data_IF_586609762740
#
_entry.id   IF_586609762740
#
_cell.length_a   1.000
_cell.length_b   1.000
_cell.length_c   1.000
_cell.angle_alpha   90.00
_cell.angle_beta   90.00
_cell.angle_gamma   90.00
#
_symmetry.space_group_name_H-M   'P 1'
#
loop_
_entity.id
_entity.type
_entity.pdbx_description
1 polymer ?
#
# COMPACT_ATOMS: atom_id res chain seq x y z
N UNK A 1 57.08 -47.72 26.62
CA UNK A 1 55.92 -47.88 25.44
C UNK A 1 54.83 -46.93 26.19
N UNK A 2 55.09 -45.65 26.21
CA UNK A 2 53.88 -44.79 26.38
C UNK A 2 52.73 -44.61 25.40
N UNK A 3 51.37 -45.29 25.61
CA UNK A 3 50.48 -44.98 24.54
C UNK A 3 49.82 -43.58 25.05
N UNK A 4 49.82 -42.50 23.99
CA UNK A 4 48.98 -41.26 24.25
C UNK A 4 47.87 -41.86 23.74
N UNK A 5 47.01 -42.01 24.18
CA UNK A 5 45.58 -41.85 23.99
C UNK A 5 45.00 -40.33 23.98
N UNK A 6 44.71 -40.19 21.96
CA UNK A 6 44.20 -39.00 21.95
C UNK A 6 42.52 -38.65 22.27
N UNK A 7 42.44 -37.55 23.34
CA UNK A 7 40.59 -37.81 23.38
C UNK A 7 40.66 -36.55 22.13
N UNK A 8 39.66 -37.20 21.44
CA UNK A 8 38.56 -36.34 20.36
C UNK A 8 37.78 -35.45 20.98
N UNK A 9 37.91 -34.47 21.30
CA UNK A 9 36.75 -33.31 21.58
C UNK A 9 35.63 -33.13 21.02
N UNK A 10 34.47 -33.67 20.65
CA UNK A 10 33.75 -33.29 20.08
C UNK A 10 33.05 -32.13 20.49
N UNK A 11 33.06 -31.38 19.56
CA UNK A 11 32.51 -30.04 19.93
C UNK A 11 30.97 -29.73 19.37
N UNK A 12 30.13 -30.60 19.81
CA UNK A 12 28.61 -30.05 19.31
C UNK A 12 28.02 -28.53 19.36
N UNK A 13 28.26 -28.48 18.15
CA UNK A 13 27.95 -26.57 17.83
C UNK A 13 26.03 -26.88 17.83
N UNK A 14 25.47 -26.47 18.67
CA UNK A 14 23.92 -26.03 18.87
C UNK A 14 23.88 -25.41 17.65
N UNK A 15 23.21 -25.42 16.66
CA UNK A 15 22.81 -24.82 15.69
C UNK A 15 20.92 -24.16 16.19
N UNK A 16 21.09 -22.97 16.42
CA UNK A 16 19.61 -22.47 16.74
C UNK A 16 19.02 -22.69 15.37
N UNK A 17 18.05 -24.02 15.35
CA UNK A 17 16.57 -24.10 14.44
C UNK A 17 16.03 -22.73 14.44
N UNK A 18 16.44 -22.04 13.17
CA UNK A 18 15.84 -20.70 12.75
C UNK A 18 14.58 -21.31 12.56
N UNK A 19 13.74 -21.37 13.31
CA UNK A 19 11.80 -21.61 13.40
C UNK A 19 11.89 -20.38 11.96
N UNK A 20 12.29 -20.76 10.67
CA UNK A 20 11.80 -19.83 9.78
C UNK A 20 9.85 -19.42 9.86
N UNK A 21 9.77 -18.58 10.68
CA UNK A 21 8.36 -18.82 10.57
C UNK A 21 7.53 -18.07 9.64
N UNK A 22 6.74 -18.84 9.33
CA UNK A 22 5.89 -18.58 7.83
C UNK A 22 5.48 -16.96 7.98
N UNK A 23 5.65 -16.32 7.28
CA UNK A 23 5.04 -14.73 7.39
C UNK A 23 3.68 -15.67 7.19
N UNK A 24 2.27 -14.86 8.30
CA UNK A 24 1.12 -15.22 8.42
C UNK A 24 0.61 -14.95 6.64
N UNK A 25 -0.04 -15.49 6.66
CA UNK A 25 -0.87 -15.09 5.34
C UNK A 25 -1.75 -13.63 5.39
N UNK A 26 -1.40 -12.93 5.45
CA UNK A 26 -1.65 -11.01 5.17
C UNK A 26 -3.05 -11.04 4.91
N UNK A 27 -3.99 -12.33 4.32
CA UNK A 27 -5.62 -12.17 3.88
C UNK A 27 -5.74 -11.96 5.36
N UNK A 28 -5.61 -12.65 6.66
CA UNK A 28 -6.12 -12.40 7.75
C UNK A 28 -6.00 -11.28 8.03
N UNK A 29 -4.61 -10.07 8.00
CA UNK A 29 -4.66 -9.01 7.96
C UNK A 29 -5.69 -8.26 7.51
N UNK A 30 -5.84 -8.20 5.95
CA UNK A 30 -6.55 -7.44 5.65
C UNK A 30 -7.99 -7.29 6.17
N UNK A 31 -8.64 -8.45 6.63
CA UNK A 31 -10.01 -8.76 7.30
C UNK A 31 -10.03 -8.28 8.44
N UNK A 32 -9.01 -8.25 9.28
CA UNK A 32 -8.98 -7.65 10.72
C UNK A 32 -8.88 -5.93 10.32
N UNK A 33 -8.29 -5.11 9.63
CA UNK A 33 -7.92 -4.06 9.01
C UNK A 33 -9.28 -3.37 8.31
N UNK A 34 -10.16 -4.49 7.88
CA UNK A 34 -11.45 -4.08 7.36
C UNK A 34 -12.59 -3.90 8.55
N UNK A 35 -12.57 -5.19 9.38
CA UNK A 35 -12.99 -5.11 10.92
C UNK A 35 -13.04 -3.71 11.79
N UNK A 36 -11.38 -3.89 11.50
CA UNK A 36 -11.27 -2.36 12.16
C UNK A 36 -12.24 -1.11 11.74
N UNK A 37 -12.27 -1.04 9.89
CA UNK A 37 -12.83 -0.08 9.65
C UNK A 37 -14.58 -0.17 9.33
N UNK A 38 -15.16 -1.48 10.28
CA UNK A 38 -16.29 -1.02 10.14
C UNK A 38 -16.96 -0.91 11.77
N UNK A 39 -15.52 -1.01 12.82
CA UNK A 39 -15.73 -0.48 14.03
C UNK A 39 -15.57 1.15 14.33
N UNK A 40 -15.19 2.02 13.08
CA UNK A 40 -14.44 3.06 13.04
C UNK A 40 -16.33 3.49 11.96
N UNK A 41 -16.56 2.99 11.64
CA UNK A 41 -17.71 3.35 10.57
C UNK A 41 -18.98 3.49 11.28
N UNK A 42 -18.74 2.71 12.51
CA UNK A 42 -19.55 2.43 13.73
C UNK A 42 -20.12 3.49 15.07
N UNK A 43 -18.71 4.17 14.86
CA UNK A 43 -17.99 5.40 15.79
C UNK A 43 -17.48 4.76 17.00
N UNK A 44 -17.22 3.24 16.74
CA UNK A 44 -17.16 2.37 18.12
C UNK A 44 -15.03 2.68 18.07
N UNK A 45 -15.17 4.00 18.47
CA UNK A 45 -13.68 4.25 18.34
C UNK A 45 -12.61 3.75 18.93
N UNK A 46 -13.03 3.44 20.52
CA UNK A 46 -12.20 2.83 21.81
C UNK A 46 -12.62 1.12 21.12
N UNK A 47 -13.19 0.52 20.54
CA UNK A 47 -13.10 -0.69 20.05
C UNK A 47 -11.88 -0.89 18.91
N UNK A 48 -12.28 0.35 18.41
CA UNK A 48 -10.73 0.29 16.89
C UNK A 48 -9.46 0.48 17.17
N UNK A 49 -9.39 1.31 18.81
CA UNK A 49 -8.01 0.94 18.95
C UNK A 49 -7.49 -0.23 19.79
N UNK A 50 -7.96 -0.99 20.26
CA UNK A 50 -8.49 -1.64 21.07
C UNK A 50 -7.86 -2.94 19.98
N UNK A 51 -8.18 -3.02 18.56
CA UNK A 51 -8.32 -3.64 17.83
C UNK A 51 -7.13 -3.43 17.04
N UNK A 52 -6.18 -2.26 16.95
CA UNK A 52 -5.31 -1.86 16.54
C UNK A 52 -3.85 -2.18 17.34
N UNK A 53 -4.34 -2.30 18.23
CA UNK A 53 -3.65 -2.64 19.48
C UNK A 53 -3.24 -4.27 19.20
N UNK A 54 -4.01 -4.80 19.20
CA UNK A 54 -3.99 -6.48 18.59
C UNK A 54 -3.43 -6.57 17.39
N UNK A 55 -3.55 -5.73 16.33
CA UNK A 55 -3.01 -6.02 14.98
C UNK A 55 -1.49 -5.48 15.15
N UNK A 56 -0.64 -4.46 16.06
CA UNK A 56 -0.22 -4.16 15.85
C UNK A 56 0.92 -5.40 16.70
N UNK A 57 0.54 -5.96 17.92
CA UNK A 57 1.08 -6.79 18.49
C UNK A 57 1.32 -8.17 17.47
N UNK A 58 0.27 -8.44 16.75
CA UNK A 58 0.50 -9.77 16.02
C UNK A 58 1.01 -9.96 14.88
N UNK A 59 1.33 -8.51 13.70
CA UNK A 59 1.96 -9.01 13.15
C UNK A 59 3.29 -7.99 12.72
N UNK A 60 4.41 -8.82 12.25
CA UNK A 60 5.67 -7.60 12.02
C UNK A 60 5.24 -6.91 10.83
N UNK A 61 4.83 -6.82 10.09
CA UNK A 61 4.73 -5.61 9.15
C UNK A 61 3.17 -5.29 9.15
N UNK A 62 2.83 -3.76 9.39
CA UNK A 62 1.87 -3.08 9.39
C UNK A 62 1.72 -1.78 8.38
N UNK A 63 1.15 -1.50 7.59
CA UNK A 63 1.05 -0.82 6.09
C UNK A 63 1.12 0.62 7.72
N UNK A 64 1.82 1.74 7.50
CA UNK A 64 1.85 2.92 7.57
C UNK A 64 0.60 3.30 8.00
N UNK A 65 -0.11 3.53 7.18
CA UNK A 65 -1.53 3.91 6.96
C UNK A 65 -2.23 3.52 8.52
N UNK A 66 -2.30 2.56 8.82
CA UNK A 66 -2.79 1.77 10.04
C UNK A 66 -2.10 2.97 11.42
N UNK A 67 -0.66 2.97 11.48
CA UNK A 67 -0.63 4.03 12.61
C UNK A 67 -0.83 5.55 12.37
N UNK A 68 -0.94 5.82 11.41
CA UNK A 68 -1.71 7.09 10.77
C UNK A 68 -3.22 7.05 11.08
N UNK A 69 -3.68 6.40 11.18
CA UNK A 69 -5.48 6.59 11.78
C UNK A 69 -5.69 6.19 13.04
N UNK A 70 -4.59 5.49 13.59
CA UNK A 70 -4.80 5.05 15.22
C UNK A 70 -4.44 5.89 15.86
N UNK A 71 -3.31 7.11 15.65
CA UNK A 71 -2.68 7.86 15.86
C UNK A 71 -3.76 9.10 15.86
N UNK A 72 -4.44 9.09 14.80
CA UNK A 72 -5.47 10.20 14.58
C UNK A 72 -6.82 9.75 15.67
N UNK A 73 -7.31 8.59 15.06
CA UNK A 73 -8.62 8.10 16.39
C UNK A 73 -7.91 8.56 17.83
N UNK A 74 -6.79 8.02 18.33
CA UNK A 74 -6.54 8.38 19.90
C UNK A 74 -5.97 10.02 20.07
N UNK A 75 -5.85 10.58 19.49
CA UNK A 75 -6.05 11.94 19.03
C UNK A 75 -7.29 12.49 19.76
N UNK A 76 -8.15 12.06 18.76
CA UNK A 76 -9.32 12.21 18.48
C UNK A 76 -10.28 12.15 20.25
N UNK A 77 -9.79 10.99 20.71
CA UNK A 77 -10.31 10.41 22.00
C UNK A 77 -9.67 11.15 23.25
N UNK A 78 -9.03 11.73 22.66
CA UNK A 78 -8.13 12.43 23.71
C UNK A 78 -6.71 11.70 24.65
N UNK A 79 -6.46 10.22 24.01
CA UNK A 79 -5.77 9.35 24.29
C UNK A 79 -4.57 9.98 24.40
N UNK A 80 -3.49 11.05 24.72
CA UNK A 80 -2.52 11.13 24.75
C UNK A 80 -1.50 10.11 24.99
N UNK A 81 -1.70 8.93 26.10
CA UNK A 81 -0.41 7.70 25.86
C UNK A 81 -0.51 7.07 24.32
N UNK A 82 -1.54 6.59 24.05
CA UNK A 82 -1.95 5.75 22.58
C UNK A 82 -1.45 6.46 21.50
N UNK A 83 -2.06 8.04 21.74
CA UNK A 83 -1.57 8.88 20.42
C UNK A 83 0.00 8.88 20.25
N UNK A 84 0.89 9.13 21.02
CA UNK A 84 2.18 9.26 21.35
C UNK A 84 3.31 7.91 20.76
N UNK A 85 2.03 6.63 21.32
CA UNK A 85 3.16 5.44 21.03
C UNK A 85 3.10 4.90 19.27
N UNK A 86 1.24 5.43 19.18
CA UNK A 86 1.55 5.35 17.69
C UNK A 86 1.98 5.87 16.65
N UNK A 87 2.42 7.17 17.16
CA UNK A 87 3.50 8.20 16.45
C UNK A 87 4.57 7.74 16.61
N UNK A 88 4.99 6.91 17.56
CA UNK A 88 6.37 6.13 17.41
C UNK A 88 5.95 4.82 16.39
N UNK A 89 5.49 4.01 16.40
CA UNK A 89 4.95 3.41 15.25
C UNK A 89 5.35 3.50 14.21
N UNK A 90 4.87 4.65 13.25
CA UNK A 90 4.29 5.65 12.45
C UNK A 90 5.81 6.21 12.01
N UNK A 91 6.52 6.85 13.50
CA UNK A 91 7.81 7.26 12.74
C UNK A 91 8.89 5.82 12.39
N UNK A 92 8.76 4.91 12.94
CA UNK A 92 9.57 3.54 12.71
C UNK A 92 9.32 3.37 11.52
N UNK A 93 7.96 3.11 10.91
CA UNK A 93 7.61 2.60 9.92
C UNK A 93 7.50 3.73 8.60
N UNK A 94 8.15 4.95 8.86
CA UNK A 94 8.68 5.75 7.81
C UNK A 94 8.20 7.20 7.71
N UNK A 95 7.06 7.37 8.88
CA UNK A 95 5.79 8.90 8.99
C UNK A 95 7.28 9.44 9.64
N UNK A 96 7.56 10.84 8.55
CA UNK A 96 8.33 11.82 8.67
C UNK A 96 7.78 12.73 9.96
N UNK A 97 8.75 13.21 11.16
CA UNK A 97 8.21 14.22 11.83
C UNK A 97 7.43 15.37 11.07
N UNK A 98 8.51 16.18 10.19
CA UNK A 98 7.51 16.96 9.53
C UNK A 98 6.30 16.24 8.90
N UNK A 99 5.74 15.37 8.62
CA UNK A 99 4.68 15.50 7.91
C UNK A 99 3.97 15.28 9.37
N UNK A 100 4.49 14.54 10.47
CA UNK A 100 3.30 14.95 11.82
C UNK A 100 2.69 16.09 11.95
N UNK A 101 4.18 17.25 11.97
CA UNK A 101 4.20 18.54 12.47
C UNK A 101 3.20 19.40 11.66
N UNK A 102 2.98 18.85 10.20
CA UNK A 102 2.07 19.42 9.28
C UNK A 102 0.75 19.27 9.24
N UNK A 103 0.63 18.03 10.20
CA UNK A 103 -0.62 17.11 9.68
C UNK A 103 -2.00 18.00 10.85
N UNK A 104 -2.74 18.27 10.22
CA UNK A 104 -3.77 18.96 10.68
C UNK A 104 -4.88 18.76 12.14
N UNK A 105 -4.75 17.20 12.25
CA UNK A 105 -5.56 16.81 13.38
C UNK A 105 -4.25 16.31 14.72
N UNK A 106 -2.80 16.71 14.44
CA UNK A 106 -1.64 16.20 15.30
C UNK A 106 -0.85 17.63 15.80
N UNK A 107 -0.94 18.39 15.00
CA UNK A 107 -0.11 18.96 15.14
C UNK A 107 -0.10 20.40 16.11
N UNK A 108 -1.44 20.15 16.79
CA UNK A 108 -1.51 20.60 18.01
C UNK A 108 -0.64 20.14 19.32
N UNK A 109 -0.39 18.38 19.09
CA UNK A 109 0.56 18.06 19.71
C UNK A 109 1.75 18.39 20.17
N UNK A 110 2.43 19.14 19.11
CA UNK A 110 3.54 20.12 19.45
C UNK A 110 3.91 20.59 20.90
N UNK A 111 2.88 21.33 21.56
CA UNK A 111 2.74 22.11 22.91
C UNK A 111 2.33 20.54 23.78
N UNK A 112 1.60 19.50 23.60
CA UNK A 112 2.48 18.49 24.69
C UNK A 112 3.94 18.13 25.06
N UNK A 113 3.96 17.85 26.30
CA UNK A 113 4.98 17.64 27.05
C UNK A 113 5.59 16.58 26.40
N UNK A 114 5.25 15.22 26.20
CA UNK A 114 5.48 14.56 25.53
C UNK A 114 5.70 14.29 24.24
N UNK A 115 5.79 15.30 23.40
CA UNK A 115 6.40 15.61 21.92
C UNK A 115 7.96 15.60 21.93
N UNK A 116 8.38 16.24 23.11
CA UNK A 116 9.65 16.16 23.30
C UNK A 116 10.33 14.44 23.77
N UNK A 117 9.99 13.94 23.73
CA UNK A 117 10.47 12.62 24.09
C UNK A 117 10.10 11.74 22.36
N UNK A 118 9.56 11.74 21.95
CA UNK A 118 9.32 11.30 20.55
C UNK A 118 10.30 12.51 19.85
N UNK A 119 10.68 13.24 19.55
CA UNK A 119 12.15 14.15 19.37
C UNK A 119 12.53 13.75 19.45
N UNK A 120 12.95 13.34 21.02
CA UNK A 120 14.46 12.56 21.15
C UNK A 120 14.83 11.47 20.99
N UNK A 121 13.30 10.40 20.90
CA UNK A 121 13.68 9.18 19.55
C UNK A 121 13.50 9.29 18.50
N UNK A 122 13.51 9.95 17.96
CA UNK A 122 12.98 10.18 16.33
C UNK A 122 13.96 9.41 15.37
N UNK A 123 15.68 10.30 16.25
CA UNK A 123 16.69 9.70 15.51
C UNK A 123 16.89 8.07 15.31
N UNK A 124 16.74 7.16 16.41
CA UNK A 124 16.60 5.72 16.87
C UNK A 124 15.43 5.24 15.67
N UNK A 125 14.39 5.81 16.24
CA UNK A 125 13.08 5.05 15.08
C UNK A 125 13.25 5.24 13.69
N UNK A 126 14.01 6.04 13.31
CA UNK A 126 14.33 6.68 11.87
C UNK A 126 15.25 5.63 11.31
N UNK A 127 16.46 5.11 12.11
CA UNK A 127 17.46 3.82 11.85
C UNK A 127 16.68 2.84 12.14
N UNK A 128 16.02 2.56 12.48
CA UNK A 128 15.12 1.18 12.48
C UNK A 128 14.65 1.11 11.02
N UNK A 129 13.65 2.39 10.93
CA UNK A 129 13.06 2.47 9.23
C UNK A 129 14.15 2.12 8.34
N UNK A 130 15.08 2.53 8.10
CA UNK A 130 16.40 2.89 7.13
C UNK A 130 16.59 1.54 7.02
N UNK A 131 17.21 0.54 7.86
CA UNK A 131 17.97 -0.48 8.18
C UNK A 131 16.64 -1.91 7.77
N UNK A 132 16.05 -1.44 7.79
CA UNK A 132 14.60 -2.55 6.97
C UNK A 132 14.41 -2.39 5.75
N UNK A 133 14.48 -0.96 5.26
CA UNK A 133 14.58 -0.85 3.19
C UNK A 133 15.31 -1.09 2.86
N UNK A 134 15.58 -1.88 1.94
CA UNK A 134 16.46 -2.55 0.74
C UNK A 134 16.60 -0.84 -0.02
N UNK A 135 17.70 -0.11 0.22
CA UNK A 135 17.88 1.12 -0.30
C UNK A 135 18.28 1.18 -1.77
N UNK A 136 19.11 0.09 -1.85
CA UNK A 136 19.56 0.14 -3.48
C UNK A 136 18.36 -0.62 -4.46
N UNK A 137 17.39 -0.88 -4.33
CA UNK A 137 16.33 -1.59 -5.07
C UNK A 137 15.06 -0.67 -4.91
N UNK A 138 15.27 0.47 -3.88
CA UNK A 138 14.35 1.52 -3.59
C UNK A 138 15.25 2.75 -4.45
N UNK A 139 16.32 2.74 -4.83
CA UNK A 139 16.74 3.61 -5.93
C UNK A 139 16.31 3.19 -7.69
N UNK A 140 16.66 1.92 -7.63
CA UNK A 140 16.13 1.55 -8.97
C UNK A 140 15.06 2.08 -9.34
N UNK A 141 13.68 1.27 -8.31
CA UNK A 141 12.30 1.61 -8.40
C UNK A 141 12.28 3.08 -8.98
N UNK A 142 12.76 3.99 -8.42
CA UNK A 142 12.99 5.33 -7.87
C UNK A 142 12.98 6.01 -9.26
N UNK A 143 14.03 5.08 -10.04
CA UNK A 143 13.97 5.50 -11.29
C UNK A 143 13.47 5.12 -12.50
N UNK A 144 13.01 3.92 -12.51
CA UNK A 144 11.84 3.27 -13.26
C UNK A 144 10.63 4.57 -13.25
N UNK A 145 10.09 4.78 -12.00
CA UNK A 145 9.26 5.89 -11.75
C UNK A 145 9.30 6.98 -11.98
N UNK A 146 10.30 7.45 -12.14
CA UNK A 146 11.22 8.87 -12.38
C UNK A 146 10.73 8.87 -14.24
N UNK A 147 11.19 7.83 -15.24
CA UNK A 147 11.19 7.49 -16.30
C UNK A 147 9.66 7.55 -16.74
N UNK A 148 8.85 6.37 -16.43
CA UNK A 148 7.29 6.77 -16.28
C UNK A 148 6.94 7.82 -16.00
N UNK A 149 6.86 8.68 -14.92
CA UNK A 149 6.10 10.17 -15.28
C UNK A 149 6.73 11.15 -15.97
N UNK A 150 7.89 10.74 -16.27
CA UNK A 150 8.15 11.84 -17.56
C UNK A 150 7.50 11.41 -18.93
N UNK A 151 7.40 10.21 -19.00
CA UNK A 151 6.82 9.79 -20.58
C UNK A 151 5.32 9.86 -19.95
N UNK A 152 4.36 10.23 -19.02
CA UNK A 152 3.18 10.13 -18.67
C UNK A 152 3.24 11.36 -18.79
N UNK A 153 3.96 12.93 -18.30
CA UNK A 153 4.07 14.25 -18.55
C UNK A 153 4.33 14.51 -20.12
N UNK A 154 5.23 13.36 -20.94
CA UNK A 154 5.13 14.09 -22.10
C UNK A 154 4.08 13.43 -23.06
N UNK A 155 3.57 12.88 -22.49
CA UNK A 155 2.21 11.86 -23.28
C UNK A 155 0.68 13.29 -22.87
N UNK A 156 0.67 13.81 -21.87
CA UNK A 156 -0.35 14.71 -21.51
C UNK A 156 -0.25 15.78 -22.08
N UNK A 157 0.94 17.07 -22.25
CA UNK A 157 1.13 17.89 -23.36
C UNK A 157 1.64 17.88 -24.93
N UNK A 158 0.85 16.69 -25.19
CA UNK A 158 0.75 16.93 -26.83
C UNK A 158 -0.47 16.81 -27.38
N UNK A 159 -0.43 17.78 -28.23
CA UNK A 159 -1.63 18.81 -28.53
C UNK A 159 -2.76 18.38 -29.40
N UNK A 160 -2.44 16.93 -29.88
CA UNK A 160 -3.37 16.28 -30.77
C UNK A 160 -3.84 15.22 -30.25
N UNK A 161 -4.68 14.05 -30.86
CA UNK A 161 -4.70 12.61 -30.75
C UNK A 161 -4.04 11.67 -32.00
N UNK A 162 -3.75 12.24 -32.82
CA UNK A 162 -2.67 11.66 -33.67
C UNK A 162 -1.42 12.05 -33.21
N UNK A 163 -0.88 12.75 -32.49
CA UNK A 163 0.41 12.98 -31.80
C UNK A 163 0.42 12.28 -30.67
N UNK A 164 -0.48 11.90 -30.05
CA UNK A 164 -0.91 11.16 -28.62
C UNK A 164 -0.65 9.64 -29.00
N UNK A 165 -1.52 8.99 -30.20
CA UNK A 165 -1.44 7.99 -30.88
C UNK A 165 -0.18 6.80 -31.73
N UNK A 166 0.40 8.52 -31.94
CA UNK A 166 2.11 7.67 -32.53
C UNK A 166 2.86 7.77 -30.96
N UNK A 167 3.08 8.52 -30.25
CA UNK A 167 3.98 8.57 -29.53
C UNK A 167 3.60 7.66 -28.77
N UNK A 168 2.23 6.71 -28.15
CA UNK A 168 2.18 5.92 -27.37
C UNK A 168 2.00 4.45 -28.35
N UNK A 169 2.41 4.59 -29.28
CA UNK A 169 2.97 3.22 -30.35
C UNK A 169 4.55 3.34 -30.34
N UNK A 170 5.26 4.42 -30.81
CA UNK A 170 6.25 4.29 -30.60
C UNK A 170 7.14 4.63 -29.94
N UNK A 171 6.94 5.26 -28.28
CA UNK A 171 7.17 5.28 -27.15
C UNK A 171 7.25 4.67 -26.14
N UNK A 172 5.63 5.21 -25.94
CA UNK A 172 4.89 4.51 -24.72
C UNK A 172 4.58 3.31 -24.01
N UNK A 173 4.42 2.69 -25.06
CA UNK A 173 4.93 0.65 -25.01
C UNK A 173 5.98 0.11 -25.23
N UNK A 174 7.21 0.40 -26.08
CA UNK A 174 7.88 0.46 -25.27
C UNK A 174 8.87 0.41 -23.98
N UNK A 175 8.88 1.58 -23.76
CA UNK A 175 9.01 1.95 -22.37
C UNK A 175 8.44 1.39 -21.25
N UNK A 176 6.94 1.39 -21.50
CA UNK A 176 6.37 0.70 -20.51
C UNK A 176 6.61 -1.01 -20.27
N UNK A 177 6.86 -1.65 -21.06
CA UNK A 177 6.73 -3.07 -21.44
C UNK A 177 8.12 -3.20 -20.67
N UNK A 178 9.10 -2.38 -20.94
CA UNK A 178 10.54 -2.66 -20.15
C UNK A 178 10.30 -2.85 -19.00
N UNK A 179 9.55 -1.51 -18.61
CA UNK A 179 8.98 -1.31 -16.63
C UNK A 179 8.46 -2.60 -16.29
N UNK A 180 7.76 -2.89 -16.94
CA UNK A 180 7.24 -4.03 -16.75
C UNK A 180 7.24 -5.49 -16.30
N UNK A 181 8.66 -5.35 -17.63
CA UNK A 181 9.52 -6.94 -17.41
C UNK A 181 10.49 -6.61 -16.24
N UNK A 182 10.94 -5.47 -16.09
CA UNK A 182 11.83 -4.96 -14.65
C UNK A 182 11.18 -5.65 -13.52
N UNK A 183 9.93 -4.57 -13.44
CA UNK A 183 8.90 -5.01 -11.79
C UNK A 183 8.58 -6.35 -11.78
N UNK A 184 8.80 -7.14 -12.69
CA UNK A 184 8.29 -8.34 -12.98
C UNK A 184 9.31 -9.06 -12.47
N UNK A 185 10.35 -8.83 -13.12
CA UNK A 185 11.89 -9.48 -12.37
C UNK A 185 12.44 -8.91 -10.90
N UNK A 186 12.01 -7.99 -10.53
CA UNK A 186 12.41 -7.32 -9.21
C UNK A 186 11.09 -8.21 -8.38
N UNK A 187 9.82 -8.83 -8.63
CA UNK A 187 8.72 -9.38 -7.94
C UNK A 187 9.42 -11.01 -7.73
N UNK A 188 10.03 -11.29 -8.71
CA UNK A 188 9.89 -12.70 -8.50
C UNK A 188 11.49 -13.01 -7.84
N UNK A 189 12.59 -11.74 -7.91
CA UNK A 189 13.54 -11.99 -7.42
C UNK A 189 13.21 -11.19 -5.46
N UNK A 190 13.04 -10.33 -5.23
CA UNK A 190 13.15 -9.59 -4.18
C UNK A 190 11.68 -9.55 -3.69
N UNK A 191 10.24 -9.93 -4.25
CA UNK A 191 9.37 -9.82 -3.55
C UNK A 191 8.64 -7.88 -4.18
N UNK A 192 7.12 -7.75 -3.88
CA UNK A 192 6.73 -7.12 -4.36
C UNK A 192 7.36 -5.53 -3.83
N UNK A 193 8.19 -4.63 -4.90
CA UNK A 193 8.67 -3.53 -4.02
C UNK A 193 7.84 -2.40 -3.96
N UNK A 194 6.71 -2.33 -2.70
CA UNK A 194 6.39 -1.32 -1.71
C UNK A 194 6.43 -1.07 -0.61
N UNK A 195 5.86 -0.68 0.46
CA UNK A 195 6.16 -0.26 1.83
C UNK A 195 7.10 -0.96 2.74
N UNK A 196 6.91 -2.35 2.87
CA UNK A 196 7.53 -3.15 3.42
C UNK A 196 8.86 -3.18 2.64
N UNK A 197 9.00 -3.66 1.84
CA UNK A 197 10.38 -3.57 1.02
C UNK A 197 11.13 -2.30 0.89
N UNK A 198 10.70 -1.28 -0.09
CA UNK A 198 11.61 0.21 -0.05
C UNK A 198 10.56 1.15 0.65
N UNK A 199 9.94 0.72 0.94
CA UNK A 199 9.25 2.41 2.14
C UNK A 199 8.86 3.38 1.24
N UNK A 200 8.03 2.83 -0.01
CA UNK A 200 7.44 3.80 -0.81
C UNK A 200 5.87 2.64 -1.60
N UNK A 201 4.66 2.85 -1.37
CA UNK A 201 3.18 2.50 -1.91
C UNK A 201 3.26 2.36 -3.35
N UNK A 202 3.68 3.55 -3.80
CA UNK A 202 3.23 4.17 -5.32
C UNK A 202 3.76 4.11 -6.12
N UNK A 203 5.22 4.08 -6.32
CA UNK A 203 5.74 4.26 -7.77
C UNK A 203 5.57 2.63 -8.14
N UNK A 204 5.55 1.55 -7.99
CA UNK A 204 5.23 0.17 -8.67
C UNK A 204 3.77 0.25 -8.89
N UNK A 205 2.98 0.60 -8.71
CA UNK A 205 1.56 0.33 -8.83
C UNK A 205 1.19 1.56 -9.73
N UNK A 206 1.54 2.55 -9.72
CA UNK A 206 2.17 3.67 -10.29
C UNK A 206 2.37 3.42 -11.80
N UNK A 207 3.11 2.42 -12.28
CA UNK A 207 4.18 2.11 -13.43
C UNK A 207 3.04 1.04 -13.90
N UNK A 208 2.56 0.26 -13.14
CA UNK A 208 1.36 -0.83 -13.75
C UNK A 208 0.48 -0.02 -14.19
N UNK A 209 -0.15 1.22 -13.55
CA UNK A 209 -1.45 1.80 -13.96
C UNK A 209 -1.22 2.01 -15.24
N UNK A 210 0.04 3.12 -15.14
CA UNK A 210 0.25 3.71 -16.44
C UNK A 210 0.50 2.66 -17.61
N UNK A 211 0.89 1.44 -17.44
CA UNK A 211 0.63 0.60 -18.59
C UNK A 211 -0.51 0.07 -18.83
N UNK A 212 -1.08 -0.21 -17.64
CA UNK A 212 -2.54 -0.64 -18.15
C UNK A 212 -3.67 0.21 -18.70
N UNK A 213 -3.09 1.48 -18.94
CA UNK A 213 -3.80 2.86 -19.26
C UNK A 213 -3.74 3.22 -20.86
N UNK A 214 -2.26 2.45 -21.44
CA UNK A 214 -2.06 3.58 -22.88
C UNK A 214 -3.08 3.02 -23.66
N UNK A 215 -3.67 1.81 -24.63
CA UNK A 215 -4.97 2.40 -25.37
C UNK A 215 -5.58 0.74 -25.79
N UNK A 216 -6.96 0.68 -25.65
CA UNK A 216 -7.05 -0.16 -26.06
C UNK A 216 -6.99 -1.41 -26.98
N UNK A 217 -6.47 -0.93 -27.97
CA UNK A 217 -5.49 -2.05 -29.01
C UNK A 217 -4.59 -2.65 -28.20
N UNK A 218 -3.56 -2.14 -27.59
CA UNK A 218 -2.70 -2.36 -26.46
C UNK A 218 -3.31 -3.43 -25.50
N UNK A 219 -4.19 -3.26 -24.61
CA UNK A 219 -4.23 -3.57 -23.54
C UNK A 219 -5.30 -5.38 -24.07
N UNK A 220 -5.82 -5.23 -25.17
CA UNK A 220 -6.31 -6.36 -25.54
C UNK A 220 -4.94 -7.25 -26.53
N UNK A 221 -4.53 -6.74 -27.19
CA UNK A 221 -2.76 -7.16 -27.28
C UNK A 221 -2.01 -7.64 -26.11
N UNK A 222 -1.88 -7.15 -25.12
CA UNK A 222 -1.07 -7.29 -23.73
C UNK A 222 -1.10 -8.81 -23.21
N UNK A 223 0.24 -9.20 -23.06
CA UNK A 223 0.46 -10.39 -22.74
C UNK A 223 1.19 -10.19 -21.10
N UNK A 224 2.02 -9.14 -20.53
CA UNK A 224 2.69 -8.89 -20.08
C UNK A 224 1.93 -8.93 -18.44
N UNK A 225 0.30 -7.43 -18.49
CA UNK A 225 0.06 -8.09 -17.00
C UNK A 225 -0.83 -8.82 -16.75
N UNK A 226 -1.47 -10.12 -17.94
CA UNK A 226 -1.92 -10.89 -17.53
C UNK A 226 -1.33 -12.24 -16.93
N UNK A 227 0.02 -11.91 -17.32
CA UNK A 227 1.25 -12.93 -16.48
C UNK A 227 1.52 -12.23 -15.32
N UNK A 228 1.38 -10.88 -15.24
CA UNK A 228 2.25 -10.55 -13.72
C UNK A 228 0.71 -10.59 -12.72
N UNK A 229 -0.50 -10.60 -13.19
CA UNK A 229 -1.63 -10.62 -12.03
C UNK A 229 -1.37 -11.32 -10.93
N UNK A 230 -1.65 -12.77 -11.17
CA UNK A 230 -1.16 -13.78 -10.49
C UNK A 230 -0.20 -13.66 -9.04
N UNK A 231 0.73 -13.15 -9.37
CA UNK A 231 1.89 -12.71 -8.77
C UNK A 231 1.93 -11.56 -8.11
N UNK A 232 0.99 -10.50 -8.89
CA UNK A 232 0.58 -9.31 -7.74
C UNK A 232 -0.43 -10.32 -6.92
N UNK A 233 -1.24 -11.09 -6.74
CA UNK A 233 -2.47 -11.43 -5.94
C UNK A 233 -1.35 -12.19 -4.87
N UNK A 234 -0.75 -12.67 -4.93
CA UNK A 234 0.32 -13.71 -4.19
C UNK A 234 1.50 -12.37 -3.49
N UNK A 235 1.59 -11.52 -3.76
CA UNK A 235 2.06 -10.66 -3.26
C UNK A 235 1.11 -9.91 -2.24
N UNK A 236 0.16 -9.48 -2.42
CA UNK A 236 -1.47 -9.12 -1.46
C UNK A 236 -0.82 -10.17 -0.19
N UNK A 237 -1.37 -11.65 -0.46
CA UNK A 237 -1.05 -12.54 0.53
C UNK A 237 0.24 -12.55 1.27
N UNK A 238 1.44 -12.20 0.73
CA UNK A 238 2.25 -12.05 1.39
C UNK A 238 2.59 -10.66 2.34
N UNK A 239 1.56 -9.79 2.51
CA UNK A 239 1.57 -8.39 2.87
C UNK A 239 2.63 -7.50 1.92
N UNK A 240 3.32 -8.15 0.84
CA UNK A 240 4.08 -7.22 0.07
C UNK A 240 3.67 -5.89 -0.47
N UNK A 241 2.06 -5.94 -0.59
CA UNK A 241 1.55 -5.00 -1.44
C UNK A 241 -0.15 -5.14 -1.08
N UNK A 242 -0.53 -3.80 -0.70
CA UNK A 242 -1.37 -3.10 -0.23
C UNK A 242 -2.62 -3.52 -1.64
N UNK A 243 -3.92 -4.09 -1.20
CA UNK A 243 -4.76 -4.43 -2.28
C UNK A 243 -5.63 -3.10 -2.75
N UNK A 244 -5.48 -2.03 -1.92
CA UNK A 244 -6.09 -0.80 -2.78
C UNK A 244 -4.99 -0.26 -3.89
N UNK A 245 -3.87 -1.00 -4.16
CA UNK A 245 -2.86 -0.45 -5.26
C UNK A 245 -3.12 -1.48 -5.68
N UNK A 246 -3.56 -2.72 -6.26
CA UNK A 246 -3.90 -3.89 -6.94
C UNK A 246 -5.04 -3.24 -7.52
N UNK A 247 -6.21 -2.90 -6.69
CA UNK A 247 -7.78 -2.66 -7.19
C UNK A 247 -7.24 -1.71 -8.14
N UNK A 248 -6.39 -0.79 -8.00
CA UNK A 248 -6.05 0.79 -8.86
C UNK A 248 -5.95 -0.15 -10.34
N UNK A 249 -4.92 -0.55 -10.03
CA UNK A 249 -3.94 -1.37 -11.34
C UNK A 249 -5.05 -2.35 -12.41
N UNK A 250 -5.87 -2.91 -11.32
CA UNK A 250 -6.83 -3.75 -12.25
C UNK A 250 -8.10 -2.98 -12.58
N UNK A 251 -8.71 -2.23 -11.86
CA UNK A 251 -9.76 -1.33 -12.59
C UNK A 251 -9.02 -0.74 -13.87
N UNK A 252 -7.36 -0.29 -14.29
CA UNK A 252 -7.06 0.60 -15.63
C UNK A 252 -7.02 -0.48 -16.40
N UNK A 253 -6.80 -1.38 -16.18
CA UNK A 253 -6.70 -2.57 -17.08
C UNK A 253 -7.88 -3.03 -17.68
N UNK A 254 -9.21 -3.63 -16.86
CA UNK A 254 -10.55 -3.91 -17.00
C UNK A 254 -11.01 -2.71 -17.94
N UNK A 255 -10.80 -1.14 -17.42
CA UNK A 255 -11.74 0.06 -18.34
C UNK A 255 -10.82 0.26 -19.28
N UNK A 256 -9.28 0.02 -19.71
CA UNK A 256 -9.16 0.56 -21.27
C UNK A 256 -9.58 -0.95 -21.88
N UNK A 257 -9.03 -2.06 -21.59
CA UNK A 257 -9.34 -3.24 -22.55
C UNK A 257 -11.25 -3.54 -23.08
N UNK A 258 -11.55 -3.12 -22.29
CA UNK A 258 -13.00 -3.26 -22.25
C UNK A 258 -13.65 -1.72 -23.24
N UNK A 259 -12.72 -1.18 -23.32
CA UNK A 259 -13.25 0.40 -23.76
C UNK A 259 -14.43 1.17 -22.74
N UNK A 260 -13.98 0.87 -21.60
CA UNK A 260 -14.51 1.62 -20.63
C UNK A 260 -16.06 0.86 -20.18
N UNK A 261 -16.38 -0.39 -20.25
CA UNK A 261 -17.56 -1.04 -20.42
C UNK A 261 -17.51 -1.86 -19.43
N UNK A 262 -16.74 -2.44 -18.83
CA UNK A 262 -16.96 -3.07 -17.53
C UNK A 262 -16.26 -1.65 -16.18
N UNK A 263 -16.87 -2.09 -15.43
CA UNK A 263 -16.65 -1.32 -14.37
C UNK A 263 -15.98 -2.72 -13.57
N UNK A 264 -15.15 -2.10 -12.36
CA UNK A 264 -14.50 -3.28 -11.48
C UNK A 264 -14.79 -2.75 -9.90
N UNK A 265 -13.24 -2.38 -9.51
CA UNK A 265 -13.34 -1.62 -8.16
C UNK A 265 -14.44 -0.41 -7.91
N UNK A 266 -14.40 0.62 -8.96
CA UNK A 266 -15.33 1.55 -8.76
C UNK A 266 -14.35 2.83 -8.25
N UNK A 267 -13.04 2.72 -8.41
CA UNK A 267 -12.07 3.47 -7.93
C UNK A 267 -11.17 4.15 -8.64
N UNK A 268 -11.25 3.89 -9.75
CA UNK A 268 -11.06 4.81 -11.25
C UNK A 268 -12.22 5.33 -12.22
N UNK A 269 -13.56 4.79 -12.30
CA UNK A 269 -14.60 4.91 -13.17
C UNK A 269 -15.89 4.85 -12.21
N UNK A 270 -17.09 6.01 -12.42
CA UNK A 270 -18.00 6.14 -11.64
C UNK A 270 -18.62 4.39 -11.82
N UNK A 271 -19.67 4.07 -11.16
CA UNK A 271 -20.20 3.20 -11.06
C UNK A 271 -21.85 3.13 -11.59
N UNK A 272 -22.41 2.30 -12.03
CA UNK A 272 -24.02 2.33 -12.24
C UNK A 272 -24.67 1.64 -11.59
N UNK A 273 -26.01 1.48 -11.02
CA UNK A 273 -26.61 0.98 -10.19
C UNK A 273 -26.60 -0.98 -10.10
N UNK A 274 -26.10 -1.16 -11.81
CA UNK A 274 -25.89 -2.46 -11.96
C UNK A 274 -24.46 -2.91 -11.60
N UNK A 275 -23.27 -2.05 -11.56
CA UNK A 275 -22.03 -2.54 -11.28
C UNK A 275 -21.65 -2.65 -10.12
N UNK A 276 -23.00 -2.40 -9.08
CA UNK A 276 -22.57 -2.41 -7.31
C UNK A 276 -21.82 -3.71 -6.96
N UNK A 277 -22.85 -4.74 -7.37
CA UNK A 277 -23.13 -5.74 -6.81
C UNK A 277 -21.77 -6.55 -7.38
N UNK A 278 -21.63 -6.30 -8.55
CA UNK A 278 -20.32 -7.21 -9.13
C UNK A 278 -19.21 -6.38 -8.58
N UNK A 279 -18.78 -4.71 -8.49
CA UNK A 279 -17.83 -4.29 -7.72
C UNK A 279 -17.38 -4.93 -6.03
N UNK A 280 -18.33 -4.89 -5.49
CA UNK A 280 -18.50 -5.31 -4.14
C UNK A 280 -17.89 -6.71 -3.72
N UNK A 281 -18.64 -7.68 -5.15
CA UNK A 281 -18.23 -8.81 -4.95
C UNK A 281 -16.71 -9.19 -5.13
N UNK A 282 -15.87 -8.43 -6.23
CA UNK A 282 -14.65 -7.98 -6.37
C UNK A 282 -13.54 -7.36 -5.13
N UNK A 283 -14.56 -6.72 -4.56
CA UNK A 283 -13.59 -5.69 -3.18
C UNK A 283 -13.78 -6.47 -2.08
N UNK A 284 -14.81 -7.71 -2.11
CA UNK A 284 -14.51 -8.96 -0.98
C UNK A 284 -13.69 -9.87 -1.24
N UNK A 285 -13.44 -10.46 -2.73
CA UNK A 285 -12.61 -11.19 -2.80
C UNK A 285 -10.91 -10.82 -2.60
N UNK A 286 -10.99 -9.41 -2.55
CA UNK A 286 -9.63 -8.71 -2.14
C UNK A 286 -9.79 -8.40 -0.52
N UNK A 287 -10.66 -8.43 0.20
CA UNK A 287 -10.72 -8.47 1.61
C UNK A 287 -10.56 -6.56 1.91
N UNK A 288 -10.85 -5.56 0.49
CA UNK A 288 -11.11 -4.41 0.85
C UNK A 288 -12.36 -3.97 1.06
N UNK A 289 -12.95 -2.90 1.56
CA UNK A 289 -13.94 -2.08 1.70
C UNK A 289 -15.36 -2.34 0.82
N UNK A 290 -16.39 -2.78 0.94
CA UNK A 290 -17.45 -2.36 -0.04
C UNK A 290 -17.87 -1.30 -0.08
N UNK A 291 -18.37 -0.54 -1.22
CA UNK A 291 -19.12 0.57 -1.20
C UNK A 291 -20.05 1.24 -0.43
N UNK A 292 -20.54 0.36 0.66
CA UNK A 292 -21.26 1.12 1.50
C UNK A 292 -20.79 1.23 2.63
N UNK A 293 -19.36 0.46 3.20
CA UNK A 293 -18.72 0.83 4.07
C UNK A 293 -17.80 1.94 4.10
N UNK A 294 -17.40 1.80 2.48
CA UNK A 294 -16.88 3.53 2.57
C UNK A 294 -17.04 4.24 2.71
N UNK A 295 -18.65 4.40 1.99
CA UNK A 295 -19.69 5.82 2.40
C UNK A 295 -19.61 6.20 3.59
N UNK A 296 -20.01 5.20 4.30
CA UNK A 296 -19.67 5.52 5.74
C UNK A 296 -18.89 5.64 6.23
N UNK A 297 -17.95 5.27 6.21
CA UNK A 297 -16.16 6.37 5.92
C UNK A 297 -16.17 7.11 5.98
N UNK A 298 -16.72 7.58 4.80
CA UNK A 298 -16.62 9.51 4.06
C UNK A 298 -17.07 9.98 5.11
N UNK A 299 -18.23 9.47 6.00
CA UNK A 299 -18.78 10.19 6.45
C UNK A 299 -18.38 10.61 7.99
N UNK A 300 -17.75 9.70 8.39
CA UNK A 300 -16.89 9.38 9.99
C UNK A 300 -16.02 10.86 9.44
N UNK A 301 -15.06 10.59 8.48
CA UNK A 301 -13.92 11.67 7.48
C UNK A 301 -14.73 12.92 7.98
N UNK A 302 -15.63 13.14 7.14
CA UNK A 302 -16.20 14.72 7.56
C UNK A 302 -16.43 15.30 8.61
N UNK A 303 -17.32 14.44 9.77
CA UNK A 303 -17.30 14.55 11.01
C UNK A 303 -16.09 14.62 11.88
N UNK A 304 -15.14 14.00 11.61
CA UNK A 304 -13.88 14.10 13.04
C UNK A 304 -13.22 14.44 12.39
N UNK A 305 -12.62 14.82 11.07
CA UNK A 305 -11.75 15.45 10.08
C UNK A 305 -10.43 14.47 9.73
N UNK A 306 -10.36 13.05 10.53
CA UNK A 306 -9.30 12.43 10.73
C UNK A 306 -9.39 11.98 9.14
N UNK A 307 -8.34 11.73 8.93
CA UNK A 307 -7.62 11.56 7.21
C UNK A 307 -7.71 9.70 7.40
N UNK A 308 -8.53 8.45 6.60
CA UNK A 308 -9.03 7.52 7.06
C UNK A 308 -8.49 7.01 5.65
N UNK A 309 -7.93 8.02 4.83
CA UNK A 309 -7.46 7.46 3.28
C UNK A 309 -7.89 6.63 2.35
N UNK A 310 -9.66 7.65 2.18
CA UNK A 310 -10.25 7.04 1.78
C UNK A 310 -10.20 6.92 -0.25
N UNK A 311 -9.00 8.20 -0.42
CA UNK A 311 -8.61 8.90 -1.79
C UNK A 311 -7.28 8.69 -2.22
N UNK A 312 -6.43 7.48 -1.86
CA UNK A 312 -5.21 7.26 -2.70
C UNK A 312 -5.15 6.92 -3.74
N UNK A 313 -5.34 7.55 -5.03
CA UNK A 313 -5.15 7.43 -5.96
C UNK A 313 -6.49 7.12 -6.64
N UNK A 314 -7.80 7.41 -6.36
CA UNK A 314 -8.87 7.54 -6.63
C UNK A 314 -9.47 8.78 -7.26
N UNK A 315 -9.90 8.46 -8.79
CA UNK A 315 -10.39 10.03 -9.35
C UNK A 315 -11.86 9.98 -8.56
N UNK A 316 -12.59 9.39 -7.60
CA UNK A 316 -13.58 9.20 -7.02
C UNK A 316 -13.44 9.49 -5.47
N UNK A 317 -13.58 11.69 -5.66
CA UNK A 317 -13.56 11.24 -4.33
C UNK A 317 -14.78 11.86 -3.63
N UNK A 318 -15.25 11.89 -2.35
CA UNK A 318 -16.28 11.82 -1.82
C UNK A 318 -16.57 10.33 -1.77
N UNK A 319 -18.41 10.40 -1.34
CA UNK A 319 -18.94 8.49 -1.60
C UNK A 319 -19.34 8.33 -2.76
N UNK A 320 -18.84 6.93 -3.28
CA UNK A 320 -19.71 6.29 -4.44
C UNK A 320 -21.08 6.23 -4.30
N UNK A 321 -21.53 7.19 -5.25
CA UNK A 321 -23.06 7.22 -5.72
C UNK A 321 -23.42 6.19 -7.41
N UNK A 322 -24.23 5.69 -7.36
CA UNK A 322 -24.40 4.91 -8.39
C UNK A 322 -24.97 6.60 -9.65
N UNK A 323 -24.42 6.40 -10.68
CA UNK A 323 -24.59 7.56 -11.82
C UNK A 323 -25.52 6.32 -12.89
N UNK A 324 -26.61 6.94 -12.99
CA UNK A 324 -27.44 7.25 -14.29
C UNK A 324 -26.93 6.94 -15.74
#
# INVERSE_FOLDING_TARGET
MHSLSSLCLVIITLIPSIHLNQQPDYTNYHREVLRIEELIAEKQFEMALDAYDKLFDKYQFVFLREYKIAAQLAAHLGDEYRTFEYLGFGVASGWTLEGIKKHDKLKYLKRNPRWSDLELSYAALRQDYEYRINDSLRQVVKNLSKEDQKMAWNYLFRPSEKSKNKFIENVAIPISERHVNHLTNIIKTHGYPGEQIIGNSVWASTILGHHNSLSPEYQLADKLYPTLKPILLEAIKRGEMNPYDYAIIEDWYLSVKSDRQIKSYGIINPLTQEDFDRSNEMRSDLNIRSIELRNKLIEVEIMTGIDLHLGHGSWVRGKIIARD
#
